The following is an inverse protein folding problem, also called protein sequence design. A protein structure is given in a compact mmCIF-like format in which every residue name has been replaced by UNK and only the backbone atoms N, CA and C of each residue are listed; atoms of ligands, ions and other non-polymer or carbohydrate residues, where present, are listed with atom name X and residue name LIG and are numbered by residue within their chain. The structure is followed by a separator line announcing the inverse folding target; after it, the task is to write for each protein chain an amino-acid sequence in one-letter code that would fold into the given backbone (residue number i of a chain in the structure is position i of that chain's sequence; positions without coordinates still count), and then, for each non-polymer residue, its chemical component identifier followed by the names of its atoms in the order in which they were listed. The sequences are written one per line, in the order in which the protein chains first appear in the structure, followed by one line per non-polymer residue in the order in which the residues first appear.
data_IF_449610239611
#
_entry.id   IF_449610239611
#
_cell.length_a   1.000
_cell.length_b   1.000
_cell.length_c   1.000
_cell.angle_alpha   90.00
_cell.angle_beta   90.00
_cell.angle_gamma   90.00
#
_symmetry.space_group_name_H-M   'P 1'
#
loop_
_entity.id
_entity.type
_entity.pdbx_description
1 polymer ?
#
# COMPACT_ATOMS: atom_id res chain seq x y z
N UNK A 1 0.24 -22.78 -8.25
CA UNK A 1 1.21 -22.62 -6.87
C UNK A 1 2.29 -23.02 -6.74
N UNK A 2 3.93 -22.52 -7.06
CA UNK A 2 5.29 -22.99 -6.75
C UNK A 2 5.81 -21.78 -6.82
N UNK A 3 6.47 -22.13 -5.29
CA UNK A 3 7.80 -20.45 -5.29
C UNK A 3 8.79 -21.32 -4.36
N UNK A 4 10.22 -20.89 -4.65
CA UNK A 4 11.48 -21.39 -3.94
C UNK A 4 11.80 -20.19 -3.34
N UNK A 5 12.95 -20.39 -2.12
CA UNK A 5 13.83 -19.42 -1.94
C UNK A 5 14.09 -20.09 -0.46
N UNK A 6 14.58 -19.25 0.27
CA UNK A 6 15.25 -18.99 1.85
C UNK A 6 16.39 -19.86 1.90
N UNK A 7 17.50 -20.38 2.62
CA UNK A 7 17.97 -21.08 3.36
C UNK A 7 18.28 -21.76 4.52
N UNK A 8 18.42 -23.00 4.70
CA UNK A 8 18.52 -24.41 3.48
C UNK A 8 16.87 -23.88 2.64
N UNK A 9 17.46 -24.37 1.23
CA UNK A 9 15.97 -24.04 -0.04
C UNK A 9 14.99 -25.13 0.53
N UNK A 10 13.91 -24.05 0.21
CA UNK A 10 12.48 -24.58 0.60
C UNK A 10 11.59 -24.26 -0.41
N UNK A 11 10.84 -24.87 -0.70
CA UNK A 11 9.47 -24.34 -1.80
C UNK A 11 8.11 -24.40 -1.22
N UNK A 12 7.38 -23.71 -0.92
CA UNK A 12 5.75 -23.56 -1.28
C UNK A 12 5.32 -23.85 -2.16
N UNK A 13 3.89 -24.94 -2.20
CA UNK A 13 3.25 -25.56 -2.93
C UNK A 13 1.84 -25.35 -2.28
N UNK A 14 0.84 -24.99 -3.44
CA UNK A 14 -0.46 -25.60 -2.68
C UNK A 14 -1.46 -26.84 -3.57
N UNK A 15 -2.24 -27.42 -2.65
CA UNK A 15 -2.01 -28.93 -3.37
C UNK A 15 -3.20 -28.79 -4.93
N UNK A 16 -3.67 -29.18 -5.80
CA UNK A 16 -4.18 -28.99 -6.70
C UNK A 16 -5.95 -29.03 -6.46
N UNK A 17 -6.15 -30.00 -5.47
CA UNK A 17 -7.43 -30.41 -4.85
C UNK A 17 -8.05 -29.12 -3.49
N UNK A 18 -6.62 -28.49 -3.24
CA UNK A 18 -7.62 -27.69 -1.82
C UNK A 18 -6.39 -25.95 -2.18
N UNK A 19 -7.83 -25.32 -2.54
CA UNK A 19 -7.27 -23.45 -3.06
C UNK A 19 -7.23 -23.09 -1.65
N UNK A 20 -6.15 -22.11 -1.55
CA UNK A 20 -6.74 -21.60 -0.15
C UNK A 20 -5.58 -22.60 0.97
N UNK A 21 -4.93 -23.89 0.39
CA UNK A 21 -4.08 -24.40 1.23
C UNK A 21 -2.70 -24.10 0.38
N UNK A 22 -1.65 -23.67 1.83
CA UNK A 22 -0.10 -23.72 1.29
C UNK A 22 0.64 -24.70 2.33
N UNK A 23 1.79 -25.36 1.20
CA UNK A 23 2.47 -26.64 2.34
C UNK A 23 4.16 -26.00 2.60
N UNK A 24 4.84 -25.82 2.84
CA UNK A 24 6.34 -25.46 3.04
C UNK A 24 6.82 -26.48 3.27
N UNK A 25 7.44 -27.19 2.02
CA UNK A 25 8.58 -28.37 1.96
C UNK A 25 10.11 -27.99 1.83
N UNK A 26 10.73 -29.00 2.44
CA UNK A 26 12.49 -29.03 2.21
C UNK A 26 12.63 -29.08 0.28
N UNK A 27 13.08 -28.55 -0.03
CA UNK A 27 13.56 -29.08 -1.54
C UNK A 27 14.72 -30.30 -1.77
N UNK A 28 15.40 -30.85 -0.79
CA UNK A 28 16.59 -32.10 -0.51
C UNK A 28 15.75 -33.17 0.06
N UNK A 29 14.47 -33.04 0.61
CA UNK A 29 13.49 -34.26 1.39
C UNK A 29 12.42 -34.12 0.68
N UNK A 30 11.76 -33.70 0.40
CA UNK A 30 10.62 -33.52 0.41
C UNK A 30 9.41 -33.62 1.50
N UNK A 31 10.46 -33.55 2.89
CA UNK A 31 9.67 -33.58 3.91
C UNK A 31 9.07 -32.03 3.94
N UNK A 32 7.69 -32.07 4.86
CA UNK A 32 7.06 -30.78 4.72
C UNK A 32 7.41 -30.31 6.23
N UNK A 33 7.82 -28.97 6.24
CA UNK A 33 8.22 -28.54 7.70
C UNK A 33 7.49 -28.68 9.32
N UNK A 34 7.63 -28.46 9.93
CA UNK A 34 6.83 -28.50 10.91
C UNK A 34 6.00 -27.30 11.45
N UNK A 35 4.65 -27.30 10.85
CA UNK A 35 3.69 -26.35 11.26
C UNK A 35 3.54 -25.68 9.69
N UNK A 36 4.21 -26.40 9.13
CA UNK A 36 4.25 -26.11 7.80
C UNK A 36 3.47 -26.16 6.50
N UNK A 37 2.26 -26.99 6.84
CA UNK A 37 0.75 -26.93 6.47
C UNK A 37 -0.21 -25.65 6.87
N UNK A 38 -0.53 -24.19 6.08
CA UNK A 38 -1.22 -23.06 6.44
C UNK A 38 -2.10 -23.49 5.65
N UNK A 39 -3.28 -23.72 5.77
CA UNK A 39 -5.11 -24.09 6.11
C UNK A 39 -5.43 -22.68 6.18
N UNK A 40 -5.49 -21.72 5.95
CA UNK A 40 -6.35 -19.86 6.46
C UNK A 40 -7.99 -20.25 5.51
N UNK A 41 -9.23 -20.13 6.10
CA UNK A 41 -10.27 -20.47 5.20
C UNK A 41 -9.98 -18.85 4.21
N UNK A 42 -10.43 -18.61 3.42
CA UNK A 42 -10.12 -17.50 2.30
C UNK A 42 -11.72 -17.01 2.63
N UNK A 43 -11.78 -15.64 2.96
CA UNK A 43 -12.62 -14.72 3.03
C UNK A 43 -12.84 -13.79 2.04
N UNK A 44 -12.31 -13.87 0.80
CA UNK A 44 -12.42 -13.19 -0.11
C UNK A 44 -12.66 -14.04 -1.82
N UNK A 45 -13.16 -13.43 -2.23
CA UNK A 45 -13.12 -13.34 -3.66
C UNK A 45 -11.87 -13.85 -4.78
N UNK A 46 -10.91 -12.93 -4.07
CA UNK A 46 -9.37 -13.20 -4.49
C UNK A 46 -8.60 -14.56 -3.88
N UNK A 47 -7.93 -15.37 -4.39
CA UNK A 47 -7.16 -16.04 -3.32
C UNK A 47 -6.34 -15.66 -2.49
N UNK A 48 -5.66 -15.93 -1.35
CA UNK A 48 -4.58 -15.16 -0.73
C UNK A 48 -3.41 -15.78 -1.35
N UNK A 49 -2.46 -14.76 -0.98
CA UNK A 49 -1.08 -15.07 -1.71
C UNK A 49 0.00 -15.51 -0.50
N UNK A 50 0.67 -16.04 -0.78
CA UNK A 50 1.84 -16.34 0.23
C UNK A 50 3.65 -16.68 -0.81
N UNK A 51 4.40 -16.22 -0.16
CA UNK A 51 5.69 -15.91 -0.73
C UNK A 51 6.99 -16.00 0.29
N UNK A 52 8.05 -16.20 -0.45
CA UNK A 52 9.49 -16.10 0.46
C UNK A 52 9.61 -14.68 0.70
N UNK A 53 10.03 -14.30 1.94
CA UNK A 53 10.28 -12.73 1.81
C UNK A 53 11.28 -12.64 1.05
N UNK A 54 11.52 -11.28 0.44
CA UNK A 54 13.15 -11.08 -0.66
C UNK A 54 14.15 -10.93 0.16
N UNK A 55 14.06 -10.77 1.68
CA UNK A 55 15.70 -10.78 2.69
C UNK A 55 15.77 -11.88 2.63
N UNK A 56 17.21 -12.41 3.35
CA UNK A 56 17.28 -13.31 3.58
C UNK A 56 17.08 -14.03 4.98
N UNK A 57 16.20 -13.30 5.73
CA UNK A 57 15.61 -13.60 7.11
C UNK A 57 15.14 -14.92 6.99
N UNK A 58 14.96 -15.79 5.66
CA UNK A 58 13.92 -17.53 5.98
C UNK A 58 12.39 -16.69 6.30
N UNK A 59 12.38 -15.84 6.26
CA UNK A 59 10.75 -15.17 6.46
C UNK A 59 9.56 -15.77 5.19
N UNK A 60 8.57 -15.96 5.60
CA UNK A 60 7.67 -15.81 4.74
C UNK A 60 6.22 -15.29 5.04
N UNK A 61 6.12 -14.42 3.70
CA UNK A 61 4.94 -13.26 3.94
C UNK A 61 3.51 -14.10 3.25
N UNK A 62 2.74 -14.38 4.29
CA UNK A 62 1.03 -14.60 3.73
C UNK A 62 0.31 -13.31 3.70
N UNK A 63 -0.04 -13.32 2.76
CA UNK A 63 -0.75 -12.09 2.30
C UNK A 63 -2.64 -12.35 1.89
N UNK A 64 -3.35 -11.86 2.95
CA UNK A 64 -4.62 -12.06 2.88
C UNK A 64 -5.71 -10.81 2.83
N UNK A 65 -6.88 -10.56 2.83
CA UNK A 65 -7.57 -9.73 2.14
C UNK A 65 -7.58 -8.70 3.26
N UNK A 66 -7.92 -9.38 4.75
CA UNK A 66 -8.11 -7.95 5.68
C UNK A 66 -6.44 -7.83 6.89
N UNK A 67 -5.71 -8.98 6.45
CA UNK A 67 -4.27 -8.86 7.13
C UNK A 67 -2.82 -9.46 6.76
N UNK A 68 -1.94 -9.24 6.69
CA UNK A 68 -0.69 -9.92 6.44
C UNK A 68 0.28 -10.45 7.32
N UNK A 69 0.39 -11.84 7.39
CA UNK A 69 0.84 -12.84 8.46
C UNK A 69 2.75 -13.20 8.13
N UNK A 70 3.08 -12.89 8.79
CA UNK A 70 4.79 -13.35 8.61
C UNK A 70 5.40 -14.36 9.13
N UNK A 71 5.86 -15.40 8.83
CA UNK A 71 6.10 -16.64 9.09
C UNK A 71 7.88 -16.62 9.41
N UNK A 72 8.41 -17.11 10.07
CA UNK A 72 9.69 -17.22 9.96
C UNK A 72 9.95 -19.29 9.98
N UNK A 73 11.00 -18.93 8.94
CA UNK A 73 11.17 -20.92 8.68
C UNK A 73 12.50 -20.72 9.76
N UNK A 74 12.37 -21.94 10.80
CA UNK A 74 13.49 -21.80 12.26
C UNK A 74 13.93 -23.63 12.55
N UNK A 75 15.26 -23.70 12.66
CA UNK A 75 15.47 -24.94 13.02
C UNK A 75 14.65 -25.72 14.49
N UNK A 76 13.88 -26.54 14.92
CA UNK A 76 13.63 -26.86 15.89
C UNK A 76 14.51 -27.54 16.74
N UNK A 77 14.43 -28.24 17.95
CA UNK A 77 15.18 -28.73 18.55
C UNK A 77 15.74 -30.41 18.37
N UNK A 78 14.84 -30.57 17.36
CA UNK A 78 14.83 -31.75 16.59
C UNK A 78 15.78 -31.87 15.72
N UNK A 79 16.61 -30.76 15.03
CA UNK A 79 17.54 -30.91 13.86
C UNK A 79 16.22 -30.36 12.46
N UNK A 80 14.83 -30.53 12.84
CA UNK A 80 13.81 -30.31 11.22
C UNK A 80 13.39 -29.07 11.01
N UNK A 81 13.27 -28.43 10.20
CA UNK A 81 12.77 -27.22 9.49
C UNK A 81 11.04 -27.19 10.25
N UNK A 82 11.05 -26.21 10.95
CA UNK A 82 9.87 -25.73 11.15
C UNK A 82 9.10 -24.07 11.14
N UNK A 83 8.12 -23.79 10.91
CA UNK A 83 7.41 -22.77 10.83
C UNK A 83 6.71 -22.10 11.72
N UNK A 84 7.45 -20.90 12.20
CA UNK A 84 7.00 -19.92 13.35
C UNK A 84 6.68 -18.76 13.03
N UNK A 85 4.93 -18.63 13.62
CA UNK A 85 4.43 -17.40 13.07
C UNK A 85 5.29 -16.68 14.21
N UNK A 86 5.31 -15.07 13.82
CA UNK A 86 6.12 -14.20 14.10
C UNK A 86 5.18 -12.97 14.31
N UNK A 87 4.57 -12.35 13.49
CA UNK A 87 3.68 -10.98 13.63
C UNK A 87 2.76 -10.89 12.61
N UNK A 88 1.58 -10.21 13.21
CA UNK A 88 0.80 -10.28 11.91
C UNK A 88 0.31 -8.60 11.98
N UNK A 89 0.49 -8.23 10.76
CA UNK A 89 -0.51 -6.94 10.48
C UNK A 89 -1.97 -6.89 9.93
N UNK A 90 -2.62 -5.60 10.61
CA UNK A 90 -4.26 -5.37 9.83
C UNK A 90 -4.48 -4.00 10.56
N UNK A 91 -5.26 -3.28 9.78
CA UNK A 91 -5.85 -2.19 10.32
C UNK A 91 -7.33 -2.44 10.90
N UNK A 92 -8.28 -3.34 10.75
CA UNK A 92 -8.75 -3.96 12.00
C UNK A 92 -8.40 -3.41 13.27
N UNK A 93 -8.92 -2.25 13.89
CA UNK A 93 -8.96 -1.93 15.26
C UNK A 93 -9.96 -2.81 16.03
N UNK A 94 -9.29 -3.48 17.28
CA UNK A 94 -9.85 -4.10 18.31
C UNK A 94 -11.38 -3.36 18.35
N UNK A 95 -12.66 -4.12 19.17
CA UNK A 95 -13.81 -3.01 19.77
C UNK A 95 -13.20 -2.52 20.65
N UNK A 96 -13.10 -1.30 20.58
CA UNK A 96 -13.26 -0.60 22.22
C UNK A 96 -13.96 -0.93 23.39
N UNK A 97 -13.82 -1.56 23.83
CA UNK A 97 -14.97 -2.26 24.83
C UNK A 97 -15.13 -0.89 25.55
N UNK A 98 -16.30 0.16 25.91
CA UNK A 98 -16.99 0.92 26.26
C UNK A 98 -17.65 0.29 27.24
N UNK A 99 -16.77 0.44 28.33
CA UNK A 99 -17.56 0.32 29.50
C UNK A 99 -18.37 1.18 30.23
N UNK A 100 -19.83 1.57 29.02
CA UNK A 100 -20.00 2.83 30.04
C UNK A 100 -21.07 1.96 31.38
N UNK A 101 -20.94 2.15 32.26
CA UNK A 101 -21.16 2.19 33.74
C UNK A 101 -22.31 3.08 33.74
N UNK A 102 -23.37 2.23 33.23
CA UNK A 102 -24.27 2.73 33.47
C UNK A 102 -25.26 2.20 34.74
N UNK A 103 -24.92 2.54 36.19
CA UNK A 103 -26.28 2.79 36.83
C UNK A 103 -27.19 2.33 36.66
N UNK A 104 -27.70 1.55 36.27
CA UNK A 104 -29.35 1.55 36.69
C UNK A 104 -29.89 0.08 36.53
N UNK A 105 -30.29 0.24 38.26
CA UNK A 105 -31.45 -0.71 38.61
C UNK A 105 -32.81 -1.33 37.80
N UNK A 106 -32.62 -1.42 36.73
CA UNK A 106 -33.63 -2.27 35.71
C UNK A 106 -33.78 -3.65 35.37
N UNK A 107 -34.81 -4.21 36.07
CA UNK A 107 -34.98 -5.74 35.14
C UNK A 107 -34.71 -5.81 33.64
N UNK A 108 -34.21 -7.31 33.55
CA UNK A 108 -33.49 -7.59 32.23
C UNK A 108 -34.48 -6.95 31.00
N UNK A 109 -34.67 -6.52 30.35
CA UNK A 109 -35.71 -6.31 29.01
C UNK A 109 -35.13 -7.74 28.00
N UNK A 110 -35.69 -8.18 27.66
CA UNK A 110 -35.70 -9.77 27.41
C UNK A 110 -35.11 -9.25 25.65
N UNK A 111 -33.95 -9.20 25.50
CA UNK A 111 -33.10 -9.06 24.15
C UNK A 111 -33.37 -10.17 23.21
N UNK A 112 -34.39 -9.77 22.30
CA UNK A 112 -34.83 -10.59 21.49
C UNK A 112 -33.50 -10.74 20.29
N UNK A 113 -32.30 -12.15 20.30
CA UNK A 113 -31.48 -12.13 19.83
C UNK A 113 -32.33 -12.32 18.44
N UNK A 114 -32.30 -11.23 17.71
CA UNK A 114 -32.28 -11.45 16.21
C UNK A 114 -31.55 -12.16 15.32
N UNK A 115 -32.08 -13.77 14.71
CA UNK A 115 -31.32 -14.61 13.66
C UNK A 115 -30.55 -13.98 13.15
N UNK A 116 -29.46 -13.07 13.05
CA UNK A 116 -28.70 -12.56 12.88
C UNK A 116 -27.77 -12.86 13.89
N UNK A 117 -26.60 -13.99 13.33
CA UNK A 117 -25.25 -13.93 14.47
C UNK A 117 -24.03 -13.38 12.93
N UNK A 118 -24.10 -12.03 12.70
CA UNK A 118 -23.72 -11.09 12.01
C UNK A 118 -22.44 -11.10 12.70
N UNK A 119 -21.16 -12.62 12.40
CA UNK A 119 -19.88 -12.38 12.61
C UNK A 119 -19.49 -10.58 11.91
N UNK A 120 -19.16 -9.47 12.75
CA UNK A 120 -19.19 -8.52 12.73
C UNK A 120 -19.21 -8.34 10.82
N UNK A 121 -20.02 -7.50 10.35
CA UNK A 121 -20.14 -6.97 9.54
C UNK A 121 -18.67 -5.72 8.63
N UNK A 122 -17.58 -6.56 7.74
CA UNK A 122 -17.15 -5.70 7.03
C UNK A 122 -17.58 -5.32 6.01
N UNK A 123 -17.22 -4.13 6.28
CA UNK A 123 -17.57 -3.28 5.21
C UNK A 123 -17.11 -3.16 2.93
N UNK A 124 -16.12 -4.28 3.44
CA UNK A 124 -15.43 -4.50 2.15
C UNK A 124 -15.00 -6.08 2.38
N UNK A 125 -14.75 -6.26 1.34
CA UNK A 125 -14.22 -7.44 0.98
C UNK A 125 -12.30 -7.81 0.67
N UNK A 126 -12.17 -6.65 0.74
CA UNK A 126 -10.60 -6.88 0.65
C UNK A 126 -10.00 -4.85 0.92
N UNK A 127 -9.25 -4.92 2.63
CA UNK A 127 -9.32 -3.67 2.98
C UNK A 127 -7.73 -3.53 3.16
N UNK A 128 -6.61 -4.76 2.85
CA UNK A 128 -5.71 -4.17 2.40
C UNK A 128 -4.71 -4.63 0.94
N UNK A 129 -4.54 -3.68 0.30
CA UNK A 129 -4.54 -3.14 -0.85
C UNK A 129 -3.23 -3.01 -1.51
N UNK A 130 -2.19 -2.95 -0.80
CA UNK A 130 -1.03 -3.16 -1.60
C UNK A 130 0.64 -3.12 -0.24
N UNK A 131 1.29 -4.11 -0.31
CA UNK A 131 2.07 -3.65 0.68
C UNK A 131 3.97 -3.64 -0.01
N UNK A 132 4.78 -2.82 0.08
CA UNK A 132 5.83 -2.96 0.24
C UNK A 132 7.42 -2.77 1.25
N UNK A 133 8.47 -3.87 0.59
CA UNK A 133 9.62 -3.62 1.78
C UNK A 133 10.17 -2.89 1.35
N UNK A 134 11.17 -2.44 1.69
CA UNK A 134 12.03 -1.34 1.62
C UNK A 134 13.27 -1.93 2.46
N UNK A 135 14.63 -2.22 1.49
CA UNK A 135 15.73 -3.02 2.04
C UNK A 135 16.46 -2.04 2.43
N UNK A 136 16.43 -0.63 2.23
CA UNK A 136 17.75 -0.11 2.87
C UNK A 136 17.50 0.63 4.16
N UNK A 137 16.17 0.66 4.33
CA UNK A 137 15.67 0.80 5.96
C UNK A 137 15.40 -0.46 6.51
N UNK A 138 15.25 -1.51 6.07
CA UNK A 138 14.18 -2.35 7.25
C UNK A 138 12.78 -2.58 7.30
N UNK A 139 12.01 -1.80 6.53
CA UNK A 139 10.57 -1.09 6.80
C UNK A 139 10.16 -2.24 5.82
N UNK A 140 8.76 -2.54 6.70
CA UNK A 140 7.18 -2.81 5.91
C UNK A 140 6.31 -1.78 5.67
N UNK A 141 6.04 -1.43 4.27
CA UNK A 141 4.95 -0.35 4.42
C UNK A 141 3.62 -1.41 3.67
N UNK A 142 2.64 -1.37 4.00
CA UNK A 142 1.18 -1.41 3.64
C UNK A 142 0.35 -0.58 3.45
N UNK A 143 -0.80 -0.44 2.10
CA UNK A 143 -1.89 0.67 2.24
C UNK A 143 -2.63 -0.15 2.57
N UNK A 144 -3.73 0.43 2.86
CA UNK A 144 -5.01 0.18 2.99
C UNK A 144 -6.47 1.22 3.91
N UNK A 145 -6.91 -0.14 4.25
CA UNK A 145 -8.37 0.85 4.68
C UNK A 145 -8.41 0.30 6.35
N UNK A 146 -9.49 0.73 7.37
CA UNK A 146 -10.18 0.11 8.06
C UNK A 146 -11.41 -0.83 7.76
N UNK A 147 -11.33 -1.81 7.85
CA UNK A 147 -12.21 -2.43 7.30
C UNK A 147 -13.77 -2.31 7.72
N UNK A 148 -13.76 -1.89 9.14
CA UNK A 148 -14.98 -1.48 9.73
C UNK A 148 -15.26 -0.36 9.37
N UNK A 149 -14.70 0.40 8.65
CA UNK A 149 -15.16 1.92 8.84
C UNK A 149 -15.69 2.11 7.47
N UNK A 150 -17.14 2.73 7.30
CA UNK A 150 -17.91 2.91 6.05
C UNK A 150 -16.99 4.21 4.67
N UNK A 151 -16.21 4.93 5.71
CA UNK A 151 -15.48 5.76 5.12
C UNK A 151 -14.30 5.16 3.85
N UNK A 152 -13.96 4.35 3.94
CA UNK A 152 -12.34 3.44 3.16
C UNK A 152 -11.79 4.59 2.96
N UNK A 153 -11.09 5.42 4.74
CA UNK A 153 -10.25 6.46 4.32
C UNK A 153 -8.75 5.83 3.77
N UNK A 154 -8.47 5.89 2.69
CA UNK A 154 -6.82 5.42 2.86
C UNK A 154 -6.05 5.98 3.90
N UNK A 155 -5.01 4.96 4.30
CA UNK A 155 -4.16 4.68 5.71
C UNK A 155 -3.00 3.97 4.93
N UNK A 156 -1.61 4.24 4.81
CA UNK A 156 -0.61 3.58 5.14
C UNK A 156 -0.02 3.38 6.50
N UNK A 157 0.33 2.34 6.88
CA UNK A 157 1.36 1.60 7.85
C UNK A 157 2.59 1.22 7.39
N UNK A 158 3.77 1.96 8.36
CA UNK A 158 4.81 2.01 8.28
C UNK A 158 5.58 0.64 8.99
N UNK A 159 5.97 -0.51 9.33
CA UNK A 159 5.80 -1.45 9.95
C UNK A 159 7.52 -2.09 10.26
N UNK A 160 8.54 -2.14 11.44
CA UNK A 160 10.00 -2.55 11.52
C UNK A 160 9.53 -4.11 11.05
N UNK A 161 10.13 -4.45 9.78
CA UNK A 161 10.13 -5.66 9.39
C UNK A 161 10.65 -7.23 10.13
N UNK A 162 11.76 -6.37 10.98
CA UNK A 162 12.21 -7.51 12.17
C UNK A 162 11.00 -7.93 13.18
N UNK A 163 10.57 -7.15 13.63
CA UNK A 163 9.52 -6.83 15.15
C UNK A 163 8.18 -7.09 14.75
N UNK A 164 7.88 -6.17 13.40
CA UNK A 164 6.35 -6.00 13.20
C UNK A 164 5.78 -5.02 13.85
N UNK A 165 6.43 -3.97 14.59
CA UNK A 165 5.85 -3.03 15.47
C UNK A 165 5.62 -1.52 14.24
N UNK A 166 4.44 -0.88 14.47
CA UNK A 166 4.01 -0.32 14.28
C UNK A 166 5.21 1.14 14.03
N UNK A 167 6.18 1.58 12.67
CA UNK A 167 6.74 3.04 13.12
C UNK A 167 5.74 4.07 13.20
N UNK A 168 4.84 4.25 12.00
CA UNK A 168 4.14 5.28 11.58
C UNK A 168 3.22 4.32 10.80
N UNK A 169 1.84 5.14 10.97
CA UNK A 169 0.50 5.33 10.59
C UNK A 169 0.24 6.87 10.14
N UNK A 170 -0.36 7.24 9.00
CA UNK A 170 -1.31 8.47 8.41
C UNK A 170 -1.92 8.29 7.43
N UNK A 171 -3.05 9.05 7.25
CA UNK A 171 -4.05 8.57 6.54
C UNK A 171 -3.65 9.70 4.88
N UNK A 172 -3.94 8.96 4.18
CA UNK A 172 -3.70 9.45 3.05
C UNK A 172 -5.17 10.83 2.27
N UNK A 173 -6.02 11.13 2.97
CA UNK A 173 -6.91 12.03 2.50
C UNK A 173 -7.64 11.96 1.42
N UNK A 174 -7.59 10.94 0.84
CA UNK A 174 -8.49 10.35 -0.38
C UNK A 174 -9.36 8.59 0.95
N UNK A 175 -10.44 8.54 -0.17
CA UNK A 175 -11.02 7.33 -0.35
C UNK A 175 -10.55 6.25 -1.30
N UNK A 176 -9.99 5.23 -0.61
CA UNK A 176 -9.88 3.62 -1.46
C UNK A 176 -11.17 3.09 -1.95
N UNK A 177 -10.69 2.51 -3.15
CA UNK A 177 -12.05 1.93 -3.29
C UNK A 177 -11.45 0.15 -3.97
N UNK A 178 -12.12 -0.83 -3.25
CA UNK A 178 -11.14 -2.36 -2.98
C UNK A 178 -11.23 -2.93 -4.83
N UNK A 179 -12.02 -2.51 -5.41
CA UNK A 179 -11.95 -2.40 -6.93
C UNK A 179 -10.61 -2.21 -7.86
N UNK A 180 -10.36 -1.03 -7.27
CA UNK A 180 -9.05 -0.75 -8.40
C UNK A 180 -7.70 -1.52 -7.79
N UNK A 181 -6.85 -1.53 -9.40
CA UNK A 181 -5.37 -1.94 -8.59
C UNK A 181 -4.78 -0.82 -7.67
N UNK A 182 -4.28 -1.11 -6.53
CA UNK A 182 -3.19 -0.60 -6.06
C UNK A 182 -1.59 -1.07 -6.29
N UNK A 183 -1.06 -0.19 -6.38
CA UNK A 183 0.63 -0.18 -6.24
C UNK A 183 1.22 1.09 -5.30
N UNK A 184 1.69 0.33 -3.93
CA UNK A 184 2.51 1.34 -3.02
C UNK A 184 4.07 1.14 -3.68
N UNK A 185 4.60 2.07 -3.35
CA UNK A 185 6.23 1.69 -3.86
C UNK A 185 6.67 2.41 -2.30
N UNK A 186 8.04 2.15 -1.68
CA UNK A 186 8.32 3.23 -0.51
C UNK A 186 10.31 3.13 -1.30
N UNK A 187 10.36 4.26 -1.04
CA UNK A 187 12.16 4.23 -1.54
C UNK A 187 12.77 5.93 -0.47
N UNK A 188 13.06 4.91 0.51
CA UNK A 188 13.71 6.22 1.53
C UNK A 188 12.58 7.16 2.25
N UNK A 189 12.80 8.49 1.70
CA UNK A 189 11.94 9.32 1.73
C UNK A 189 11.08 9.44 0.99
N UNK A 190 10.49 8.52 0.20
CA UNK A 190 9.67 9.09 -0.85
C UNK A 190 8.77 8.03 -0.92
N UNK A 191 7.17 8.46 -1.00
CA UNK A 191 6.43 6.95 -1.19
C UNK A 191 5.23 7.48 -2.33
N UNK A 192 5.19 6.39 -3.26
CA UNK A 192 4.74 6.42 -4.61
C UNK A 192 3.33 5.61 -4.35
N UNK A 193 2.10 6.32 -4.53
CA UNK A 193 0.63 5.11 -4.86
C UNK A 193 0.24 5.21 -6.22
N UNK A 194 0.39 4.33 -6.74
CA UNK A 194 0.15 4.16 -8.57
C UNK A 194 -1.45 3.25 -8.16
N UNK A 195 -2.54 4.04 -8.49
CA UNK A 195 -3.85 3.42 -8.60
C UNK A 195 -4.41 3.54 -10.36
N UNK A 196 -4.67 2.16 -10.51
CA UNK A 196 -5.41 1.88 -11.91
C UNK A 196 -6.88 1.91 -11.74
N UNK A 197 -7.96 2.79 -12.50
CA UNK A 197 -9.31 2.56 -12.01
C UNK A 197 -9.93 1.00 -12.48
N UNK A 198 -10.94 0.37 -12.92
CA UNK A 198 -11.66 -0.63 -13.50
C UNK A 198 -11.48 -0.28 -14.79
N UNK A 199 -11.35 1.64 -15.67
CA UNK A 199 -11.06 2.17 -16.65
C UNK A 199 -10.16 1.86 -16.99
N UNK A 200 -9.18 1.26 -16.75
CA UNK A 200 -7.28 1.22 -16.72
C UNK A 200 -6.93 2.88 -17.37
N UNK A 201 -7.56 3.61 -16.37
CA UNK A 201 -6.92 5.15 -16.50
C UNK A 201 -5.71 4.93 -14.98
N UNK A 202 -4.97 5.39 -14.73
CA UNK A 202 -3.63 5.54 -13.59
C UNK A 202 -3.56 6.66 -13.37
N UNK A 203 -3.90 7.19 -11.59
CA UNK A 203 -3.43 8.17 -11.01
C UNK A 203 -2.56 7.93 -9.82
N UNK A 204 -1.36 8.77 -10.10
CA UNK A 204 -0.11 8.72 -9.53
C UNK A 204 -0.14 9.60 -8.24
N UNK A 205 -0.18 9.47 -6.82
CA UNK A 205 0.09 9.69 -5.90
C UNK A 205 1.42 9.92 -5.41
N UNK A 206 2.55 11.23 -5.05
CA UNK A 206 3.60 11.12 -4.62
C UNK A 206 3.26 12.06 -2.92
N UNK A 207 3.88 11.50 -2.43
CA UNK A 207 4.28 11.65 -0.85
C UNK A 207 5.88 11.56 -0.34
N UNK A 208 5.67 12.38 -0.06
CA UNK A 208 7.46 13.25 1.15
C UNK A 208 7.29 12.68 1.94
N UNK A 209 8.34 11.90 2.85
CA UNK A 209 8.41 11.82 4.18
C UNK A 209 8.71 13.12 4.82
N UNK A 210 8.57 13.92 5.70
CA UNK A 210 9.54 14.90 6.39
C UNK A 210 9.71 14.55 7.58
N UNK A 211 11.44 14.72 7.51
CA UNK A 211 11.75 14.78 9.23
C UNK A 211 11.22 15.93 9.95
N UNK A 212 10.67 15.74 11.48
CA UNK A 212 10.31 17.31 12.09
C UNK A 212 11.64 17.35 12.38
N UNK A 213 12.49 18.50 11.78
CA UNK A 213 13.26 19.19 12.18
C UNK A 213 13.78 20.25 10.91
N UNK A 214 14.13 19.81 9.67
CA UNK A 214 14.11 20.64 9.01
C UNK A 214 13.11 20.95 7.79
N UNK A 215 12.12 21.32 8.32
CA UNK A 215 10.97 22.58 7.41
C UNK A 215 12.26 24.11 7.49
N UNK A 216 12.64 23.30 5.94
CA UNK A 216 13.31 24.75 5.48
C UNK A 216 12.18 25.26 4.60
N UNK A 217 12.07 26.66 5.56
CA UNK A 217 11.39 27.70 4.55
C UNK A 217 11.47 27.88 2.97
N UNK A 218 10.26 28.08 2.63
CA UNK A 218 10.72 27.79 0.77
C UNK A 218 11.67 29.43 0.51
N UNK A 219 12.92 28.74 -0.01
CA UNK A 219 13.56 29.85 -0.51
C UNK A 219 13.43 29.89 -1.77
N UNK A 220 12.38 31.10 -2.02
CA UNK A 220 12.35 31.26 -3.56
C UNK A 220 13.52 31.72 -3.94
N UNK A 221 14.39 30.65 -4.55
CA UNK A 221 15.70 31.06 -5.57
C UNK A 221 14.72 31.32 -7.00
N UNK A 222 14.05 32.60 -7.56
CA UNK A 222 14.30 33.02 -8.67
C UNK A 222 15.36 31.99 -10.37
N UNK A 223 15.01 31.08 -10.27
CA UNK A 223 15.62 30.64 -11.27
C UNK A 223 15.26 31.30 -12.56
N UNK A 224 15.91 32.15 -13.02
CA UNK A 224 16.44 33.24 -14.26
C UNK A 224 16.67 32.01 -15.24
N UNK A 225 15.28 31.77 -15.86
CA UNK A 225 15.43 30.82 -17.18
C UNK A 225 16.28 31.71 -18.54
N UNK A 226 17.77 31.24 -18.62
CA UNK A 226 18.35 31.53 -19.85
C UNK A 226 17.79 30.12 -20.23
N UNK A 227 17.03 30.98 -21.25
CA UNK A 227 16.89 30.09 -22.28
C UNK A 227 18.41 29.50 -23.52
N UNK A 228 18.77 28.56 -23.42
CA UNK A 228 19.87 28.21 -24.05
C UNK A 228 19.28 27.07 -24.83
N UNK A 229 18.53 28.00 -26.25
CA UNK A 229 18.32 26.81 -27.06
C UNK A 229 19.53 26.28 -27.93
N UNK A 230 19.37 25.34 -27.69
CA UNK A 230 19.83 24.03 -28.37
C UNK A 230 19.64 24.09 -30.10
N UNK A 231 19.81 24.58 -30.93
CA UNK A 231 19.86 24.71 -32.53
C UNK A 231 20.21 23.39 -32.66
N UNK A 232 19.61 22.37 -33.17
CA UNK A 232 19.46 21.30 -34.18
C UNK A 232 20.09 21.74 -35.21
N UNK A 233 21.57 21.45 -35.82
CA UNK A 233 21.98 21.88 -37.06
C UNK A 233 21.35 20.39 -38.52
N UNK A 234 20.34 20.59 -39.14
CA UNK A 234 19.86 20.40 -40.36
C UNK A 234 20.23 20.94 -41.55
N UNK A 235 21.10 20.85 -42.22
CA UNK A 235 21.58 21.50 -43.25
C UNK A 235 20.17 20.32 -44.35
N UNK A 236 19.66 21.23 -44.91
CA UNK A 236 19.50 21.16 -46.82
C UNK A 236 18.99 22.53 -47.32
N UNK A 237 19.05 22.15 -48.54
CA UNK A 237 18.95 23.22 -49.52
C UNK A 237 17.90 23.89 -49.92
N UNK A 238 17.79 25.08 -49.80
CA UNK A 238 16.76 25.59 -51.42
C UNK A 238 15.78 25.98 -51.57
N UNK A 239 14.69 26.70 -51.09
CA UNK A 239 14.07 27.57 -52.63
C UNK A 239 13.09 28.88 -51.85
N UNK A 240 13.19 29.88 -52.43
CA UNK A 240 11.99 30.84 -52.93
C UNK A 240 10.60 30.59 -52.06
N UNK A 241 9.62 31.60 -51.12
CA UNK A 241 9.70 33.03 -51.64
C UNK A 241 8.94 33.60 -50.90
N UNK A 242 9.02 35.02 -50.54
CA UNK A 242 7.96 35.87 -49.93
C UNK A 242 6.92 36.35 -49.28
N UNK A 243 6.82 36.83 -48.51
CA UNK A 243 5.33 38.12 -47.77
C UNK A 243 5.19 37.54 -46.44
N UNK A 244 4.95 38.35 -45.50
CA UNK A 244 4.81 39.49 -45.26
C UNK A 244 3.94 40.04 -44.23
N UNK A 245 3.90 41.20 -43.19
CA UNK A 245 3.20 41.70 -42.32
C UNK A 245 3.38 41.31 -41.11
N UNK A 246 3.59 42.09 -40.62
CA UNK A 246 3.28 42.23 -38.75
C UNK A 246 2.06 42.63 -38.80
N UNK A 247 1.56 43.02 -37.88
CA UNK A 247 0.59 43.53 -36.55
C UNK A 247 -0.03 43.11 -35.39
N UNK A 248 1.40 44.04 -34.05
CA UNK A 248 1.23 43.84 -32.98
C UNK A 248 -0.76 44.69 -32.76
N UNK A 249 -1.48 44.06 -31.02
CA UNK A 249 -1.95 44.90 -30.36
C UNK A 249 -1.67 44.41 -29.40
N UNK A 250 -1.63 45.33 -28.00
CA UNK A 250 -1.63 45.39 -26.59
C UNK A 250 -2.70 45.66 -26.25
N UNK A 251 -3.63 45.39 -25.62
CA UNK A 251 -4.44 46.06 -24.60
C UNK A 251 -4.85 45.48 -23.24
N UNK A 252 -4.18 46.46 -22.24
CA UNK A 252 -4.03 46.12 -20.43
C UNK A 252 -5.57 46.28 -20.09
N UNK A 253 -5.99 45.35 -18.87
CA UNK A 253 -6.77 45.98 -18.15
C UNK A 253 -6.32 45.19 -16.93
N UNK A 254 -6.06 46.46 -15.69
CA UNK A 254 -6.12 46.41 -14.44
C UNK A 254 -7.08 45.79 -13.47
N UNK A 255 -6.27 44.72 -12.89
CA UNK A 255 -7.87 44.20 -11.35
C UNK A 255 -6.86 44.96 -10.27
N UNK A 256 -7.36 45.25 -8.93
CA UNK A 256 -6.75 45.35 -7.75
C UNK A 256 -7.07 43.95 -7.00
N UNK A 257 -6.52 43.71 -6.06
CA UNK A 257 -6.28 42.07 -5.59
C UNK A 257 -6.66 42.42 -4.15
N UNK A 258 -8.16 41.24 -4.07
CA UNK A 258 -9.03 40.71 -3.41
C UNK A 258 -7.79 38.93 -2.83
N UNK A 259 -7.68 38.87 -1.03
CA UNK A 259 -7.11 37.82 -0.63
C UNK A 259 -8.09 36.77 -0.32
N UNK A 260 -8.05 35.83 -1.04
CA UNK A 260 -8.21 34.35 -0.44
C UNK A 260 -6.99 33.26 -0.94
N UNK A 261 -6.42 32.27 -0.15
CA UNK A 261 -5.71 31.52 0.14
C UNK A 261 -6.10 30.41 -0.50
N UNK A 262 -5.97 30.03 -1.78
CA UNK A 262 -5.98 28.56 -2.55
C UNK A 262 -5.31 27.35 -2.33
N UNK A 263 -4.92 26.14 -1.26
CA UNK A 263 -4.25 25.62 -1.65
C UNK A 263 -4.29 24.89 -3.56
N UNK A 264 -2.99 24.45 -3.89
CA UNK A 264 -2.58 24.08 -5.58
C UNK A 264 -2.88 22.61 -5.61
N UNK A 265 -3.66 22.25 -5.76
CA UNK A 265 -3.65 20.78 -6.38
C UNK A 265 -3.12 21.24 -8.16
N UNK A 266 -2.25 20.20 -8.01
CA UNK A 266 -1.17 20.54 -9.71
C UNK A 266 -2.07 19.26 -10.40
N UNK A 267 -3.17 19.42 -11.58
CA UNK A 267 -3.71 18.61 -12.08
C UNK A 267 -3.04 18.49 -13.13
N UNK A 268 -1.93 17.18 -13.62
CA UNK A 268 -1.26 17.53 -15.00
C UNK A 268 -2.48 16.23 -15.88
N UNK A 269 -3.27 16.96 -17.26
CA UNK A 269 -4.11 16.42 -17.87
C UNK A 269 -3.10 16.42 -19.41
N UNK A 270 -2.69 14.99 -19.68
CA UNK A 270 -2.37 14.61 -20.49
C UNK A 270 -3.30 14.68 -22.01
N UNK A 271 -3.26 15.19 -23.11
CA UNK A 271 -4.07 14.93 -24.07
C UNK A 271 -4.32 13.45 -24.61
#
# INVERSE_FOLDING_TARGET
MLHFGCFPWHYICSPPTREGVFQVKSVETDELAENGLLDFPNSSTEPDSIAFHPDDSGKIVYNSSHFIKIFKLITNSKNKPSLKECFEITFREPPTRTCEETNDNKPPRRKCKTLYDMHSTQCAEKSLLSDDYENELELYSVLGFNPMDERCLGKVGIYDNETGHEIKSFELGMKLDELCDYTLTLDLDTMVVLVKDERRNFSCYLYRLHFPGLVDYPRFRRYTTRNTVLQRSQRDSAATSNNGVAHNNDSEGVAVPSSSRNIRVVRCTNH
#
